data_IF_950131637778
#
_entry.id   IF_950131637778
#
_cell.length_a   1.000
_cell.length_b   1.000
_cell.length_c   1.000
_cell.angle_alpha   90.00
_cell.angle_beta   90.00
_cell.angle_gamma   90.00
#
_symmetry.space_group_name_H-M   'P 1'
#
loop_
_entity.id
_entity.type
_entity.pdbx_description
1 polymer ?
#
# COMPACT_ATOMS: atom_id res chain seq x y z
N UNK A 1 -32.64 -0.45 -35.88
CA UNK A 1 -32.37 -0.81 -34.24
C UNK A 1 -30.90 -1.07 -34.55
N UNK A 2 -29.60 -0.10 -34.51
CA UNK A 2 -28.17 0.14 -34.73
C UNK A 2 -28.20 -0.82 -33.39
N UNK A 3 -26.51 -1.32 -33.86
CA UNK A 3 -25.35 -1.54 -32.55
C UNK A 3 -25.10 -0.88 -31.76
N UNK A 4 -25.81 0.48 -31.89
CA UNK A 4 -25.23 1.46 -30.68
C UNK A 4 -25.12 1.36 -29.31
N UNK A 5 -26.00 0.51 -28.50
CA UNK A 5 -26.26 0.33 -27.27
C UNK A 5 -24.98 -0.66 -26.30
N UNK A 6 -24.78 -1.56 -26.90
CA UNK A 6 -23.12 -2.19 -26.30
C UNK A 6 -22.02 -1.28 -26.39
N UNK A 7 -21.87 -0.54 -27.66
CA UNK A 7 -20.24 0.07 -27.51
C UNK A 7 -20.15 1.00 -26.44
N UNK A 8 -21.63 1.73 -26.53
CA UNK A 8 -22.13 2.79 -25.28
C UNK A 8 -22.41 1.97 -24.05
N UNK A 9 -22.47 0.65 -23.48
CA UNK A 9 -22.69 0.03 -22.29
C UNK A 9 -20.71 0.15 -21.92
N UNK A 10 -20.27 -0.48 -23.06
CA UNK A 10 -18.35 -0.68 -22.56
C UNK A 10 -17.85 -0.13 -22.70
N UNK A 11 -17.63 1.57 -22.83
CA UNK A 11 -17.02 3.12 -22.89
C UNK A 11 -17.79 3.49 -21.34
N UNK A 12 -18.72 3.33 -20.85
CA UNK A 12 -18.83 3.61 -19.59
C UNK A 12 -18.94 2.54 -18.75
N UNK A 13 -17.97 1.31 -19.27
CA UNK A 13 -17.84 0.71 -18.14
C UNK A 13 -15.86 1.07 -18.07
N UNK A 14 -15.40 1.08 -18.77
CA UNK A 14 -14.12 1.60 -19.04
C UNK A 14 -13.66 2.90 -18.67
N UNK A 15 -14.66 3.75 -18.44
CA UNK A 15 -14.94 5.29 -17.69
C UNK A 15 -14.94 4.84 -16.23
N UNK A 16 -15.66 4.56 -16.17
CA UNK A 16 -15.76 3.44 -14.38
C UNK A 16 -14.00 3.05 -14.10
N UNK A 17 -14.04 2.46 -14.58
CA UNK A 17 -11.96 1.99 -14.68
C UNK A 17 -11.02 2.87 -14.28
N UNK A 18 -11.39 3.81 -14.96
CA UNK A 18 -10.05 5.06 -14.97
C UNK A 18 -10.75 5.98 -13.27
N UNK A 19 -11.42 5.57 -12.64
CA UNK A 19 -11.65 6.21 -11.37
C UNK A 19 -10.50 6.33 -10.41
N UNK A 20 -10.07 5.20 -10.27
CA UNK A 20 -8.55 4.17 -9.98
C UNK A 20 -8.17 5.20 -9.67
N UNK A 21 -7.33 5.90 -11.35
CA UNK A 21 -6.09 7.09 -11.17
C UNK A 21 -6.58 8.30 -10.36
N UNK A 22 -7.91 8.90 -10.77
CA UNK A 22 -7.86 10.07 -10.40
C UNK A 22 -8.30 9.81 -8.29
N UNK A 23 -8.49 8.77 -7.73
CA UNK A 23 -9.21 8.78 -6.47
C UNK A 23 -7.50 8.63 -5.27
N UNK A 24 -7.65 9.18 -4.40
CA UNK A 24 -6.79 9.07 -3.47
C UNK A 24 -6.16 9.91 -2.76
N UNK A 25 -7.04 11.52 -3.33
CA UNK A 25 -6.69 12.95 -3.70
C UNK A 25 -5.35 13.38 -4.67
N UNK A 26 -4.43 13.72 -3.95
CA UNK A 26 -3.15 14.31 -4.72
C UNK A 26 -2.10 13.21 -5.54
N UNK A 27 -2.43 11.90 -5.00
CA UNK A 27 -1.64 10.91 -5.77
C UNK A 27 -0.88 11.08 -7.14
N UNK A 28 -2.05 11.37 -7.97
CA UNK A 28 -1.58 11.17 -9.06
C UNK A 28 -0.74 12.79 -10.15
N UNK A 29 -0.72 13.54 -9.03
CA UNK A 29 -0.75 15.02 -9.23
C UNK A 29 0.82 15.33 -8.67
N UNK A 30 1.24 13.78 -8.14
CA UNK A 30 2.58 13.97 -7.03
C UNK A 30 2.62 13.69 -5.72
N UNK A 31 1.70 13.82 -5.17
CA UNK A 31 1.82 13.43 -4.06
C UNK A 31 1.95 11.56 -3.32
N UNK A 32 2.78 11.41 -2.21
CA UNK A 32 3.44 10.00 -1.85
C UNK A 32 3.79 9.51 -3.32
N UNK A 33 4.78 10.20 -4.36
CA UNK A 33 5.54 9.58 -5.59
C UNK A 33 7.02 9.25 -5.08
N UNK A 34 7.45 8.30 -5.45
CA UNK A 34 8.40 7.47 -5.01
C UNK A 34 9.58 8.66 -5.35
N UNK A 35 9.47 8.99 -6.93
CA UNK A 35 10.54 9.91 -7.11
C UNK A 35 10.46 11.09 -7.00
N UNK A 36 10.19 11.75 -6.32
CA UNK A 36 10.40 13.17 -5.93
C UNK A 36 11.65 13.76 -5.66
N UNK A 37 12.45 13.15 -5.37
CA UNK A 37 14.02 13.41 -5.20
C UNK A 37 14.87 13.91 -6.58
N UNK A 38 13.81 13.65 -7.63
CA UNK A 38 14.27 14.01 -9.14
C UNK A 38 13.85 15.52 -9.73
N UNK A 39 12.95 15.74 -8.86
CA UNK A 39 12.63 17.01 -8.95
C UNK A 39 12.37 18.02 -8.01
N UNK A 40 12.48 19.61 -8.59
CA UNK A 40 12.14 20.46 -7.62
C UNK A 40 11.19 20.59 -6.63
N UNK A 41 11.78 20.83 -5.04
CA UNK A 41 10.93 20.54 -3.96
C UNK A 41 9.73 21.02 -3.84
N UNK A 42 9.66 22.21 -3.87
CA UNK A 42 8.39 23.30 -4.69
C UNK A 42 7.60 22.75 -5.32
N UNK A 43 7.28 21.82 -6.35
CA UNK A 43 6.49 21.17 -7.26
C UNK A 43 5.25 20.38 -5.94
N UNK A 44 6.29 19.71 -5.26
CA UNK A 44 5.43 18.83 -4.06
C UNK A 44 4.74 19.73 -2.98
N UNK A 45 4.69 20.88 -2.71
CA UNK A 45 4.42 21.95 -1.69
C UNK A 45 2.96 21.96 -1.61
N UNK A 46 2.06 22.27 -3.05
CA UNK A 46 0.75 21.87 -3.02
C UNK A 46 0.16 21.33 -3.88
N UNK A 47 0.61 19.83 -4.18
CA UNK A 47 0.03 19.23 -5.27
C UNK A 47 -1.40 19.62 -5.56
N UNK A 48 -2.53 19.81 -6.50
CA UNK A 48 -3.25 20.15 -7.20
C UNK A 48 -4.42 18.48 -6.66
N UNK A 49 -5.81 18.79 -7.10
CA UNK A 49 -6.58 17.51 -7.46
C UNK A 49 -6.15 17.09 -9.08
N UNK A 50 -6.59 16.26 -9.23
CA UNK A 50 -6.44 15.52 -10.31
C UNK A 50 -8.05 15.74 -10.89
N UNK A 51 -7.87 15.87 -12.58
CA UNK A 51 -8.90 15.87 -13.16
C UNK A 51 -8.83 14.61 -14.45
N UNK A 52 -9.71 13.82 -14.72
CA UNK A 52 -9.93 13.35 -15.94
C UNK A 52 -10.90 13.80 -16.72
N UNK A 53 -10.12 13.58 -17.82
CA UNK A 53 -11.25 13.75 -19.24
C UNK A 53 -11.34 12.89 -20.04
N UNK A 54 -12.79 11.97 -19.58
CA UNK A 54 -13.05 10.91 -20.77
C UNK A 54 -13.90 11.38 -21.82
N UNK A 55 -12.97 10.87 -22.92
CA UNK A 55 -13.56 10.72 -24.48
C UNK A 55 -14.71 9.49 -24.19
N UNK A 56 -15.41 9.36 -25.51
CA UNK A 56 -16.44 8.75 -26.02
C UNK A 56 -15.94 6.83 -25.64
N UNK A 57 -15.16 6.75 -26.62
CA UNK A 57 -14.40 5.72 -26.69
C UNK A 57 -14.16 4.70 -24.80
N UNK A 58 -14.13 5.71 -24.27
CA UNK A 58 -13.35 5.22 -22.55
C UNK A 58 -11.99 5.72 -22.46
N UNK A 59 -11.23 6.06 -23.31
CA UNK A 59 -10.04 6.65 -23.18
C UNK A 59 -10.37 7.72 -22.29
N UNK A 60 -9.25 8.09 -21.85
CA UNK A 60 -9.02 9.52 -21.32
C UNK A 60 -7.39 10.09 -20.80
N UNK A 61 -7.89 11.42 -20.25
CA UNK A 61 -6.20 12.20 -20.53
C UNK A 61 -6.59 12.73 -18.43
N UNK A 62 -5.61 12.42 -17.97
CA UNK A 62 -5.26 12.51 -16.66
C UNK A 62 -4.59 14.28 -17.00
N UNK A 63 -4.96 15.11 -15.94
CA UNK A 63 -4.82 16.66 -16.22
C UNK A 63 -4.92 16.99 -14.44
N UNK A 64 -4.21 18.06 -14.30
CA UNK A 64 -4.84 18.98 -12.86
C UNK A 64 -5.15 20.33 -13.20
N UNK A 65 -5.92 20.90 -12.62
CA UNK A 65 -5.83 22.30 -12.35
C UNK A 65 -4.81 23.46 -12.47
N UNK A 66 -4.58 24.62 -13.78
CA UNK A 66 -3.67 24.95 -13.89
C UNK A 66 -3.12 26.30 -12.98
N UNK A 67 -2.23 26.54 -12.33
CA UNK A 67 -1.63 27.27 -11.82
C UNK A 67 -1.80 26.86 -10.47
N UNK A 68 -1.86 25.42 -10.38
CA UNK A 68 -1.70 24.94 -8.81
C UNK A 68 -0.29 23.62 -8.86
N UNK A 69 0.57 23.89 -7.90
CA UNK A 69 1.15 22.76 -7.39
C UNK A 69 1.46 21.77 -8.41
N UNK A 70 2.25 20.49 -7.99
CA UNK A 70 2.26 19.58 -8.10
C UNK A 70 2.28 18.96 -9.67
N UNK A 71 2.57 17.95 -10.24
CA UNK A 71 2.58 17.30 -11.56
C UNK A 71 1.85 16.12 -12.24
N UNK A 72 1.55 16.33 -13.28
CA UNK A 72 1.08 15.07 -14.05
C UNK A 72 1.66 14.25 -15.22
N UNK A 73 2.53 13.56 -14.75
CA UNK A 73 3.22 12.72 -15.77
C UNK A 73 3.29 11.32 -15.77
N UNK A 74 3.46 10.57 -16.71
CA UNK A 74 3.79 8.93 -17.03
C UNK A 74 4.03 8.00 -15.44
N UNK A 75 4.74 8.76 -14.82
CA UNK A 75 5.45 7.97 -13.86
C UNK A 75 4.44 8.07 -12.46
N UNK A 76 3.84 9.55 -12.49
CA UNK A 76 2.62 9.67 -11.39
C UNK A 76 1.50 8.85 -11.56
N UNK A 77 1.18 8.95 -12.85
CA UNK A 77 0.17 8.13 -13.50
C UNK A 77 0.08 6.34 -13.12
N UNK A 78 1.51 5.67 -13.24
CA UNK A 78 1.72 4.39 -12.85
C UNK A 78 1.99 4.29 -11.69
N UNK A 79 2.36 5.21 -10.55
CA UNK A 79 2.51 4.82 -9.30
C UNK A 79 1.11 5.16 -8.70
N UNK A 80 -0.20 5.62 -9.12
CA UNK A 80 -1.29 5.74 -8.73
C UNK A 80 -2.17 4.38 -8.80
N UNK A 81 -2.13 3.80 -10.21
CA UNK A 81 -2.44 2.85 -10.80
C UNK A 81 -2.05 1.72 -10.28
N UNK A 82 -0.88 1.71 -9.86
CA UNK A 82 -0.08 0.12 -9.41
C UNK A 82 -0.73 0.82 -7.48
N UNK A 83 -1.27 1.41 -7.03
CA UNK A 83 -1.78 1.54 -5.52
C UNK A 83 -2.73 0.34 -6.17
N UNK A 84 -3.38 0.32 -4.67
CA UNK A 84 -4.58 -1.03 -4.01
C UNK A 84 -5.25 -1.53 -5.15
N UNK A 85 -4.38 -1.89 -5.39
CA UNK A 85 -4.74 -2.83 -6.75
C UNK A 85 -4.49 -4.69 -6.38
N UNK A 86 -4.87 -5.27 -7.02
CA UNK A 86 -5.64 -6.91 -6.91
C UNK A 86 -5.58 -7.03 -7.64
N UNK A 87 -4.06 -7.66 -8.62
CA UNK A 87 -4.03 -8.44 -9.85
C UNK A 87 -4.15 -6.95 -10.59
N UNK A 88 -4.66 -8.05 -11.62
CA UNK A 88 -4.71 -7.21 -13.02
C UNK A 88 -6.17 -6.87 -13.65
N UNK A 89 -6.86 -7.66 -12.29
CA UNK A 89 -8.38 -7.55 -12.76
C UNK A 89 -9.43 -6.74 -11.28
N UNK A 90 -9.43 -5.50 -11.80
CA UNK A 90 -9.78 -4.76 -10.71
C UNK A 90 -11.38 -4.64 -10.89
N UNK A 91 -11.97 -4.98 -9.38
CA UNK A 91 -13.46 -5.19 -9.32
C UNK A 91 -14.26 -3.79 -8.31
N UNK A 92 -15.15 -3.69 -8.80
CA UNK A 92 -16.50 -2.50 -8.78
C UNK A 92 -17.62 -3.30 -8.99
N UNK A 93 -18.59 -2.56 -7.90
CA UNK A 93 -19.70 -2.71 -7.81
C UNK A 93 -20.95 -2.66 -9.63
N UNK A 94 -20.17 -1.87 -10.16
CA UNK A 94 -20.98 -1.98 -11.52
C UNK A 94 -20.66 -2.41 -12.64
N UNK A 95 -19.07 -2.73 -12.65
CA UNK A 95 -17.70 -3.26 -13.47
C UNK A 95 -16.68 -3.76 -12.67
N UNK A 96 -16.41 -4.66 -13.52
CA UNK A 96 -14.54 -5.22 -13.25
C UNK A 96 -13.88 -4.65 -14.72
N UNK A 97 -13.14 -4.72 -14.34
CA UNK A 97 -11.99 -3.84 -14.84
C UNK A 97 -10.54 -4.76 -15.47
N UNK A 98 -10.69 -4.96 -16.95
CA UNK A 98 -9.27 -5.14 -17.35
C UNK A 98 -8.32 -4.68 -16.81
N UNK A 99 -7.23 -4.23 -16.66
CA UNK A 99 -6.24 -3.58 -16.59
C UNK A 99 -4.75 -4.08 -17.57
N UNK A 100 -4.98 -5.32 -17.45
CA UNK A 100 -3.62 -5.81 -18.48
C UNK A 100 -3.03 -5.40 -19.69
N UNK A 101 -3.71 -4.61 -20.61
CA UNK A 101 -3.25 -3.71 -22.07
C UNK A 101 -3.35 -2.90 -21.43
N UNK A 102 -3.22 -1.70 -20.04
CA UNK A 102 -3.50 -0.45 -20.31
C UNK A 102 -1.87 0.25 -20.90
N UNK A 103 -1.99 1.52 -21.40
CA UNK A 103 -0.89 2.44 -22.22
C UNK A 103 -1.05 3.45 -21.21
N UNK A 104 0.02 4.44 -20.89
CA UNK A 104 -0.09 5.41 -20.95
C UNK A 104 0.87 6.76 -21.49
N UNK A 105 0.81 7.64 -22.15
CA UNK A 105 1.20 8.52 -23.18
C UNK A 105 1.41 9.71 -22.51
N UNK A 106 2.52 10.68 -22.40
CA UNK A 106 2.70 11.88 -22.31
C UNK A 106 1.99 12.36 -23.70
N UNK A 107 1.00 13.67 -23.89
CA UNK A 107 0.46 13.92 -24.98
C UNK A 107 0.25 15.55 -24.13
N UNK A 108 0.87 15.99 -23.22
CA UNK A 108 1.27 17.40 -23.07
C UNK A 108 1.86 17.58 -21.78
N UNK A 109 2.52 19.31 -21.62
CA UNK A 109 2.39 19.09 -20.09
C UNK A 109 1.71 19.04 -19.27
N UNK A 110 1.34 18.27 -17.98
CA UNK A 110 0.70 17.88 -17.01
C UNK A 110 -0.29 16.83 -17.68
N UNK A 111 -0.42 16.49 -19.00
CA UNK A 111 -1.38 15.61 -19.29
C UNK A 111 -0.94 14.12 -19.61
N UNK A 112 -1.54 13.27 -19.22
CA UNK A 112 -1.34 11.77 -19.79
C UNK A 112 -2.47 11.05 -20.26
N UNK A 113 -2.70 10.76 -21.48
CA UNK A 113 -3.49 9.87 -21.74
C UNK A 113 -2.90 8.57 -21.77
N UNK A 114 -4.55 7.96 -21.10
CA UNK A 114 -4.46 6.40 -20.78
C UNK A 114 -5.51 5.67 -21.36
N UNK A 115 -4.93 4.31 -22.45
CA UNK A 115 -5.95 4.06 -23.29
C UNK A 115 -6.06 2.09 -22.66
N UNK A 116 -6.53 1.15 -23.60
CA UNK A 116 -5.94 0.14 -23.51
C UNK A 116 -6.47 -0.55 -22.38
N UNK A 117 -7.56 -0.25 -21.26
CA UNK A 117 -8.72 -0.58 -20.39
C UNK A 117 -9.75 -1.14 -20.74
N UNK A 118 -10.27 -2.43 -19.89
CA UNK A 118 -11.31 -3.15 -20.87
C UNK A 118 -12.14 -3.61 -19.89
N UNK A 119 -13.30 -3.35 -19.94
CA UNK A 119 -14.67 -3.09 -19.12
C UNK A 119 -15.22 -4.19 -19.31
N UNK A 120 -16.01 -5.37 -18.19
CA UNK A 120 -17.01 -6.25 -18.47
C UNK A 120 -17.80 -5.91 -17.36
N UNK A 121 -18.81 -6.62 -17.50
CA UNK A 121 -19.91 -6.71 -16.51
C UNK A 121 -19.32 -7.22 -15.34
N UNK A 122 -19.55 -7.04 -13.97
CA UNK A 122 -19.53 -7.39 -12.69
C UNK A 122 -19.80 -9.11 -11.76
N UNK A 123 -18.98 -9.32 -10.95
CA UNK A 123 -19.56 -10.61 -10.75
C UNK A 123 -20.95 -10.28 -9.89
N UNK A 124 -21.89 -11.40 -9.78
CA UNK A 124 -23.13 -11.14 -8.81
C UNK A 124 -23.04 -10.98 -7.75
N UNK A 125 -21.94 -10.52 -7.12
CA UNK A 125 -21.61 -10.32 -5.55
C UNK A 125 -20.86 -9.02 -5.68
N UNK A 126 -20.78 -8.05 -4.40
CA UNK A 126 -19.74 -6.75 -4.44
C UNK A 126 -19.27 -7.52 -3.02
N UNK A 127 -18.36 -6.13 -2.51
CA UNK A 127 -17.12 -6.62 -1.69
C UNK A 127 -18.16 -5.69 -0.60
N UNK A 128 -18.08 -6.75 0.47
CA UNK A 128 -18.72 -5.69 2.11
C UNK A 128 -17.59 -5.58 2.87
N UNK A 129 -17.60 -4.64 3.15
CA UNK A 129 -16.68 -4.33 4.36
C UNK A 129 -17.35 -4.20 5.66
N UNK A 130 -16.96 -5.34 6.78
CA UNK A 130 -17.63 -5.60 8.03
C UNK A 130 -16.74 -4.65 9.03
N UNK A 131 -16.98 -3.89 9.75
CA UNK A 131 -16.25 -3.08 11.06
C UNK A 131 -16.78 -3.65 12.22
N UNK A 132 -16.05 -4.31 12.88
CA UNK A 132 -16.85 -4.78 13.98
C UNK A 132 -15.94 -4.45 15.97
N UNK A 133 -16.43 -4.31 17.17
CA UNK A 133 -15.39 -4.32 17.77
C UNK A 133 -14.31 -4.74 18.21
N UNK A 134 -12.84 -4.53 18.16
CA UNK A 134 -11.97 -5.29 18.36
C UNK A 134 -11.10 -5.91 19.53
N UNK A 135 -11.45 -4.77 20.67
CA UNK A 135 -11.31 -4.69 21.71
C UNK A 135 -10.70 -3.37 22.35
N UNK A 136 -9.33 -3.51 22.87
CA UNK A 136 -8.52 -2.01 23.15
C UNK A 136 -7.37 -2.57 22.73
N UNK A 137 -6.90 -1.24 22.46
CA UNK A 137 -5.34 -1.28 22.20
C UNK A 137 -4.45 -0.19 22.87
N UNK A 138 -3.23 -0.48 22.97
CA UNK A 138 -2.47 1.08 23.81
C UNK A 138 -1.04 0.80 22.49
N UNK A 139 0.39 1.63 23.26
CA UNK A 139 1.36 1.58 22.72
C UNK A 139 2.12 2.75 23.50
N UNK A 140 3.47 1.70 24.35
CA UNK A 140 4.36 2.69 24.94
C UNK A 140 5.66 2.61 23.80
N UNK A 141 6.46 3.68 23.94
CA UNK A 141 6.86 4.30 23.62
C UNK A 141 8.40 4.97 23.63
N UNK A 142 9.65 4.13 23.62
CA UNK A 142 10.46 4.52 24.77
C UNK A 142 11.89 4.55 23.25
N UNK A 143 12.78 5.04 23.68
CA UNK A 143 13.84 5.31 23.31
C UNK A 143 15.18 4.88 24.15
N UNK A 144 16.24 4.29 23.20
CA UNK A 144 17.53 3.69 23.63
C UNK A 144 18.61 4.59 22.75
N UNK A 145 20.19 5.44 23.47
CA UNK A 145 20.65 5.89 22.71
C UNK A 145 22.18 4.98 22.76
N UNK A 146 22.84 5.01 21.90
CA UNK A 146 24.32 4.75 22.29
C UNK A 146 24.38 3.19 21.35
N UNK A 147 25.36 2.43 22.15
CA UNK A 147 25.78 1.07 21.29
C UNK A 147 24.69 0.15 21.74
N UNK A 148 25.11 -1.21 21.28
CA UNK A 148 24.55 -2.52 21.89
C UNK A 148 22.85 -2.25 22.15
N UNK A 149 22.00 -1.81 21.04
CA UNK A 149 20.60 -1.33 21.05
C UNK A 149 19.83 -2.47 21.02
N UNK A 150 20.36 -3.43 20.44
CA UNK A 150 19.45 -4.91 20.36
C UNK A 150 19.72 -5.40 21.82
N UNK A 151 20.62 -5.68 22.16
CA UNK A 151 21.00 -6.08 23.67
C UNK A 151 20.13 -5.18 25.21
N UNK A 152 19.80 -4.25 24.55
CA UNK A 152 19.54 -3.02 25.68
C UNK A 152 18.05 -3.72 25.20
N UNK A 153 17.55 -3.59 24.14
CA UNK A 153 15.81 -3.80 23.83
C UNK A 153 15.67 -4.96 24.42
N UNK A 154 16.73 -6.16 24.17
CA UNK A 154 15.75 -7.69 24.79
C UNK A 154 15.98 -7.48 26.05
N UNK A 155 16.98 -6.84 27.01
CA UNK A 155 17.21 -6.76 28.10
C UNK A 155 15.49 -6.20 28.99
N UNK A 156 15.06 -5.07 28.15
CA UNK A 156 13.66 -4.62 28.44
C UNK A 156 12.88 -4.96 28.33
N UNK A 157 12.31 -5.90 26.79
CA UNK A 157 11.85 -6.84 27.00
C UNK A 157 11.51 -7.87 27.66
N UNK A 158 12.77 -8.69 28.07
CA UNK A 158 12.61 -9.74 28.87
C UNK A 158 12.14 -8.98 30.62
N UNK A 159 12.77 -7.85 30.93
CA UNK A 159 12.34 -7.09 32.17
C UNK A 159 10.55 -6.69 32.17
N UNK A 160 9.89 -6.65 30.89
CA UNK A 160 8.64 -6.54 30.78
C UNK A 160 7.95 -7.62 30.82
N UNK A 161 8.25 -8.74 30.32
CA UNK A 161 7.58 -9.83 30.10
C UNK A 161 7.98 -10.62 31.43
N UNK A 162 8.90 -10.66 32.26
CA UNK A 162 8.82 -11.17 33.57
C UNK A 162 7.96 -10.48 34.70
N UNK A 163 7.46 -9.64 34.14
CA UNK A 163 6.42 -8.76 35.62
C UNK A 163 4.89 -8.95 34.77
N UNK A 164 4.89 -9.99 33.20
CA UNK A 164 3.39 -10.57 33.19
C UNK A 164 3.48 -12.25 33.11
N UNK A 165 2.52 -12.59 33.89
CA UNK A 165 1.94 -13.54 34.31
C UNK A 165 1.73 -14.30 33.29
N UNK A 166 1.62 -15.59 33.72
CA UNK A 166 1.40 -16.95 32.53
C UNK A 166 0.03 -16.57 31.60
N UNK A 167 -0.84 -16.49 33.05
CA UNK A 167 -2.11 -15.88 32.47
C UNK A 167 -2.25 -14.60 31.88
N UNK A 168 -1.75 -13.49 32.15
CA UNK A 168 -1.80 -12.00 31.45
C UNK A 168 -1.10 -12.54 30.09
N UNK A 169 -0.29 -12.97 30.09
CA UNK A 169 0.40 -13.42 28.60
C UNK A 169 -0.73 -14.26 27.72
N UNK A 170 -1.38 -15.14 28.39
CA UNK A 170 -2.11 -16.08 27.26
C UNK A 170 -3.36 -15.06 26.85
N UNK A 171 -3.65 -13.66 27.59
CA UNK A 171 -4.86 -12.60 27.60
C UNK A 171 -4.67 -11.82 26.38
N UNK A 172 -3.88 -11.15 25.89
CA UNK A 172 -3.07 -10.53 24.60
C UNK A 172 -3.37 -11.47 23.43
N UNK A 173 -4.18 -10.91 22.56
CA UNK A 173 -4.86 -10.73 21.43
C UNK A 173 -3.55 -10.59 20.53
N UNK A 174 -2.73 -9.18 20.74
CA UNK A 174 -1.22 -8.86 20.17
C UNK A 174 -0.24 -8.27 21.47
N UNK A 175 0.96 -8.78 21.11
CA UNK A 175 1.84 -8.24 22.34
C UNK A 175 3.26 -8.40 21.54
N UNK A 176 3.14 -7.06 20.78
CA UNK A 176 4.76 -6.92 19.96
C UNK A 176 5.52 -6.33 20.45
N UNK A 177 7.07 -6.36 20.87
CA UNK A 177 8.24 -5.48 20.91
C UNK A 177 8.88 -5.57 19.74
N UNK A 178 9.29 -4.46 19.10
CA UNK A 178 9.01 -3.60 17.95
C UNK A 178 10.66 -2.16 18.13
N UNK A 179 11.24 -2.99 17.65
CA UNK A 179 12.54 -2.64 17.42
C UNK A 179 12.94 -1.19 15.97
N UNK A 180 12.86 0.09 15.86
CA UNK A 180 12.53 0.33 14.79
C UNK A 180 13.94 1.64 14.83
N UNK A 181 14.60 1.35 13.41
CA UNK A 181 16.01 2.60 12.99
C UNK A 181 17.41 1.48 13.44
N UNK A 182 18.37 2.41 12.83
CA UNK A 182 19.62 1.76 13.17
C UNK A 182 20.35 3.15 13.45
N UNK A 183 21.25 3.15 14.77
CA UNK A 183 22.11 4.48 15.16
C UNK A 183 22.90 4.83 14.20
N UNK A 184 23.72 5.64 14.35
CA UNK A 184 24.37 6.12 13.40
C UNK A 184 25.64 5.26 13.81
N UNK A 185 26.47 5.09 12.77
CA UNK A 185 27.98 4.91 12.98
C UNK A 185 28.79 6.00 13.46
N UNK A 186 28.80 6.07 14.59
CA UNK A 186 30.19 7.46 14.64
C UNK A 186 29.05 8.90 14.92
N UNK A 187 27.92 8.34 15.87
CA UNK A 187 26.96 9.86 16.16
C UNK A 187 27.63 10.88 16.21
N UNK A 188 27.14 12.01 15.19
CA UNK A 188 27.44 13.37 15.98
C UNK A 188 26.61 14.21 16.89
N UNK A 189 25.87 13.89 17.05
CA UNK A 189 24.78 14.08 18.11
C UNK A 189 24.13 12.88 18.73
N UNK A 190 23.26 13.06 19.58
CA UNK A 190 22.38 12.35 20.84
C UNK A 190 21.04 11.82 19.62
N UNK A 191 20.74 12.22 18.84
CA UNK A 191 19.53 12.29 18.38
C UNK A 191 19.58 11.05 17.01
N UNK A 192 20.90 11.06 16.43
CA UNK A 192 21.48 10.23 15.40
C UNK A 192 21.98 8.77 16.20
N UNK A 193 22.57 9.16 17.03
CA UNK A 193 22.32 7.59 17.86
C UNK A 193 21.09 7.27 18.54
N UNK A 194 19.81 7.84 18.51
CA UNK A 194 19.24 6.83 19.56
C UNK A 194 17.84 6.49 18.23
N UNK A 195 17.23 5.11 19.30
CA UNK A 195 16.40 4.51 18.25
C UNK A 195 15.05 4.20 19.26
N UNK A 196 14.43 3.41 18.54
CA UNK A 196 12.87 3.48 18.74
C UNK A 196 12.76 2.23 19.27
N UNK A 197 11.80 2.11 20.41
CA UNK A 197 11.19 1.29 21.07
C UNK A 197 9.87 0.98 21.16
N UNK A 198 8.86 0.23 20.76
CA UNK A 198 7.52 0.46 20.29
C UNK A 198 7.07 -0.90 21.20
N UNK A 199 6.52 -1.04 22.62
CA UNK A 199 5.39 -2.21 22.59
C UNK A 199 4.02 -1.94 22.29
N UNK A 200 3.51 -2.16 21.37
CA UNK A 200 2.08 -2.79 21.17
C UNK A 200 1.59 -3.58 21.72
N UNK A 201 0.21 -3.24 22.23
CA UNK A 201 -0.33 -4.22 22.70
C UNK A 201 -2.17 -4.26 22.29
N UNK A 202 -2.57 -5.18 22.50
CA UNK A 202 -4.23 -5.21 21.77
C UNK A 202 -4.59 -6.57 22.76
N UNK A 203 -5.89 -6.42 23.40
CA UNK A 203 -6.81 -7.38 24.02
C UNK A 203 -8.34 -7.41 23.88
N UNK A 204 -8.98 -8.07 24.68
CA UNK A 204 -10.20 -8.03 24.62
C UNK A 204 -10.72 -6.87 26.04
N UNK A 205 -9.63 -6.88 26.84
CA UNK A 205 -10.26 -6.21 28.41
C UNK A 205 -9.03 -5.51 28.77
N UNK A 206 -9.58 -4.23 29.38
CA UNK A 206 -8.72 -3.20 30.14
C UNK A 206 -7.85 -3.89 30.88
N UNK A 207 -7.79 -5.11 31.82
CA UNK A 207 -7.05 -5.21 33.20
C UNK A 207 -5.72 -5.86 32.32
N UNK A 208 -5.95 -6.83 31.15
CA UNK A 208 -4.93 -7.21 30.50
C UNK A 208 -4.01 -6.01 30.24
N UNK A 209 -4.27 -5.22 29.33
CA UNK A 209 -3.60 -4.14 29.11
C UNK A 209 -2.86 -3.40 30.20
N UNK A 210 -3.74 -3.10 31.14
CA UNK A 210 -2.80 -2.59 32.44
C UNK A 210 -1.90 -3.18 32.74
N UNK A 211 -1.25 -4.87 32.47
CA UNK A 211 -0.33 -5.34 33.05
C UNK A 211 0.47 -4.40 31.93
N UNK A 212 0.75 -3.96 31.15
CA UNK A 212 2.45 -3.46 30.35
C UNK A 212 1.97 -2.57 31.39
N UNK A 213 1.53 -1.39 31.71
CA UNK A 213 1.68 -0.35 32.27
C UNK A 213 2.40 -0.63 34.09
N UNK A 214 1.41 -1.70 34.62
CA UNK A 214 2.15 -2.10 35.66
C UNK A 214 3.78 -2.21 35.57
N UNK A 215 3.98 -3.49 34.74
CA UNK A 215 5.40 -3.99 33.86
C UNK A 215 6.09 -2.91 34.34
N UNK A 216 6.11 -1.66 33.83
CA UNK A 216 6.86 -0.75 33.62
C UNK A 216 7.04 0.14 34.44
N UNK A 217 5.84 0.13 35.50
CA UNK A 217 6.27 1.07 36.55
C UNK A 217 7.28 0.28 37.77
N UNK A 218 7.30 -0.93 37.65
CA UNK A 218 7.76 -2.35 38.22
C UNK A 218 9.52 -2.02 38.13
N UNK A 219 9.65 -2.01 36.74
CA UNK A 219 11.10 -1.56 36.35
C UNK A 219 12.13 -0.05 36.40
N UNK A 220 10.90 0.75 37.16
CA UNK A 220 11.42 2.16 36.98
C UNK A 220 12.96 1.96 37.63
N UNK A 221 13.94 3.05 36.46
CA UNK A 221 15.10 2.96 36.74
C UNK A 221 15.90 1.54 37.03
N UNK A 222 14.97 0.21 37.00
CA UNK A 222 15.69 -0.81 36.52
C UNK A 222 16.15 -1.17 35.59
N UNK A 223 15.92 -0.16 34.26
CA UNK A 223 16.44 -0.68 32.63
C UNK A 223 17.41 -0.24 32.45
N UNK A 224 17.96 -0.23 31.36
CA UNK A 224 18.62 -0.04 31.10
C UNK A 224 19.90 1.22 30.32
N UNK A 225 20.73 1.03 30.59
CA UNK A 225 21.40 3.08 30.34
C UNK A 225 21.25 3.57 28.71
N UNK A 226 20.98 5.03 29.09
CA UNK A 226 20.39 5.14 27.73
C UNK A 226 18.74 5.14 27.25
N UNK A 227 18.16 5.14 28.70
CA UNK A 227 16.44 4.83 28.10
C UNK A 227 16.44 6.17 28.55
N UNK A 228 15.26 6.44 27.70
CA UNK A 228 14.31 7.92 27.75
C UNK A 228 13.07 7.87 27.10
N UNK A 229 12.58 8.86 27.03
CA UNK A 229 10.85 8.60 26.56
C UNK A 229 10.23 9.85 26.70
N UNK A 230 9.71 10.40 25.35
CA UNK A 230 8.37 11.67 25.73
C UNK A 230 7.52 11.76 26.78
N UNK A 231 7.46 12.71 27.52
CA UNK A 231 6.93 12.46 28.89
C UNK A 231 5.07 12.52 28.61
N UNK A 232 4.75 12.54 27.16
CA UNK A 232 3.68 12.21 26.77
C UNK A 232 3.07 10.72 26.50
N UNK A 233 2.65 9.97 27.62
CA UNK A 233 2.12 9.18 27.48
C UNK A 233 0.64 8.49 27.08
N UNK A 234 -0.11 9.59 26.18
CA UNK A 234 -1.60 9.51 25.66
C UNK A 234 -1.22 7.84 24.64
N UNK A 235 -0.16 7.49 23.91
CA UNK A 235 -0.49 6.20 23.21
C UNK A 235 -0.54 5.19 24.44
N UNK A 236 0.40 5.34 25.82
CA UNK A 236 -0.08 3.93 26.27
C UNK A 236 -1.51 3.65 27.31
N UNK A 237 -2.56 5.09 26.75
CA UNK A 237 -3.83 4.75 27.63
C UNK A 237 -4.40 4.15 26.63
N UNK A 238 -5.26 2.81 27.14
CA UNK A 238 -5.74 2.28 26.10
C UNK A 238 -6.88 2.76 25.59
N UNK A 239 -7.22 2.29 24.08
CA UNK A 239 -8.07 2.95 23.50
C UNK A 239 -8.69 2.26 22.70
N UNK A 240 -10.56 1.61 22.28
CA UNK A 240 -10.70 0.67 21.31
C UNK A 240 -10.37 1.23 19.86
N UNK A 241 -10.50 0.06 19.24
CA UNK A 241 -10.13 -0.13 18.10
C UNK A 241 -11.38 -0.96 17.26
N UNK A 242 -11.69 -0.74 15.72
CA UNK A 242 -12.35 -1.56 15.06
C UNK A 242 -11.19 -2.39 14.58
N UNK A 243 -11.48 -3.54 14.29
CA UNK A 243 -11.13 -5.00 13.03
C UNK A 243 -12.21 -4.46 11.81
N UNK A 244 -11.27 -5.10 10.65
CA UNK A 244 -11.68 -5.40 9.21
C UNK A 244 -11.74 -6.69 9.43
N UNK A 245 -13.18 -6.70 8.57
CA UNK A 245 -13.64 -8.27 7.61
C UNK A 245 -14.00 -8.33 6.12
N UNK A 246 -13.23 -8.64 5.51
CA UNK A 246 -13.86 -8.92 4.02
C UNK A 246 -14.98 -9.67 3.72
N UNK A 247 -15.91 -8.98 3.45
CA UNK A 247 -16.62 -10.85 2.61
C UNK A 247 -17.17 -10.28 1.44
N UNK A 248 -17.98 -10.92 1.01
CA UNK A 248 -18.37 -11.15 -0.20
C UNK A 248 -19.95 -11.19 0.17
N UNK A 249 -20.80 -10.35 -0.87
CA UNK A 249 -22.33 -10.07 -1.19
C UNK A 249 -23.03 -10.34 -1.56
N UNK A 250 -24.37 -10.93 -2.15
CA UNK A 250 -24.61 -10.80 -3.12
C UNK A 250 -25.64 -9.52 -3.65
N UNK A 251 -25.40 -8.83 -4.91
CA UNK A 251 -25.64 -7.64 -5.37
C UNK A 251 -27.28 -7.89 -5.20
N UNK A 252 -27.97 -8.69 -5.80
CA UNK A 252 -29.56 -9.41 -5.57
C UNK A 252 -30.14 -8.44 -4.35
N UNK A 253 -29.12 -8.72 -2.81
CA UNK A 253 -29.76 -8.49 -2.13
C UNK A 253 -29.85 -6.88 -1.51
N UNK A 254 -29.02 -6.51 -2.29
CA UNK A 254 -28.62 -5.19 -2.07
C UNK A 254 -29.91 -3.78 -2.37
N UNK A 255 -30.39 -3.03 -1.56
CA UNK A 255 -31.61 -1.84 -2.23
C UNK A 255 -30.51 -0.65 -2.11
N UNK A 256 -30.14 -0.16 -2.72
CA UNK A 256 -29.69 1.07 -3.22
C UNK A 256 -30.18 2.28 -3.15
N UNK A 257 -30.16 3.45 -2.45
CA UNK A 257 -30.39 4.49 -3.01
C UNK A 257 -29.77 5.69 -2.87
N UNK A 258 -30.04 6.67 -4.05
CA UNK A 258 -29.71 8.50 -3.78
C UNK A 258 -30.93 9.45 -2.88
N UNK A 259 -30.23 9.59 -1.61
CA UNK A 259 -31.29 10.34 -0.94
C UNK A 259 -30.87 11.83 -0.74
N UNK A 260 -31.50 12.84 -1.41
CA UNK A 260 -31.23 14.12 -1.67
C UNK A 260 -31.33 14.49 0.45
N UNK A 261 -30.73 14.98 1.24
CA UNK A 261 -30.89 15.36 2.67
C UNK A 261 -31.19 16.98 3.06
N UNK A 262 -31.98 17.15 3.62
CA UNK A 262 -32.63 18.40 3.62
C UNK A 262 -31.46 18.76 5.08
N UNK A 263 -31.25 20.23 5.33
CA UNK A 263 -30.59 20.70 6.48
C UNK A 263 -30.74 20.37 7.60
N UNK A 264 -32.30 19.59 7.78
CA UNK A 264 -32.66 19.24 9.02
C UNK A 264 -32.87 17.42 9.26
N UNK A 265 -31.80 16.71 8.21
CA UNK A 265 -31.76 15.71 7.81
C UNK A 265 -32.63 14.89 7.23
N UNK A 266 -34.41 15.20 6.85
CA UNK A 266 -35.13 14.61 5.69
C UNK A 266 -34.85 14.15 4.86
N UNK A 267 -34.78 13.39 4.38
CA UNK A 267 -35.12 12.91 3.00
C UNK A 267 -35.75 13.79 1.77
N UNK A 268 -35.32 14.72 0.61
CA UNK A 268 -36.34 15.07 0.14
C UNK A 268 -36.69 14.50 -0.84
N UNK A 269 -35.91 14.04 -1.77
CA UNK A 269 -35.83 12.98 -2.68
C UNK A 269 -35.01 11.78 -2.52
N UNK A 270 -35.89 10.39 -2.70
CA UNK A 270 -35.17 9.15 -3.07
C UNK A 270 -35.32 8.62 -4.43
N UNK A 271 -33.71 8.22 -5.25
CA UNK A 271 -33.75 8.10 -6.50
C UNK A 271 -33.42 6.32 -6.08
N UNK A 272 -34.43 5.71 -6.91
CA UNK A 272 -33.36 4.04 -7.01
C UNK A 272 -32.29 3.76 -7.71
N UNK A 273 -31.15 3.46 -7.14
CA UNK A 273 -30.07 3.12 -8.32
C UNK A 273 -30.44 1.64 -8.82
N UNK A 274 -30.06 1.90 -10.31
CA UNK A 274 -30.45 0.65 -11.03
C UNK A 274 -29.44 -0.03 -10.83
N UNK A 275 -29.69 -1.92 -11.09
CA UNK A 275 -28.72 -2.83 -10.80
C UNK A 275 -27.69 -3.04 -11.98
N UNK A 276 -26.42 -3.60 -12.19
CA UNK A 276 -26.29 -4.14 -12.94
C UNK A 276 -26.89 -5.06 -14.24
N UNK A 277 -26.86 -4.50 -15.30
CA UNK A 277 -27.93 -5.43 -16.03
C UNK A 277 -27.64 -6.82 -16.53
N UNK A 278 -26.11 -7.13 -16.38
CA UNK A 278 -25.52 -8.40 -16.51
C UNK A 278 -24.57 -8.67 -15.91
N UNK A 279 -24.35 -9.79 -15.21
CA UNK A 279 -23.17 -10.53 -14.54
C UNK A 279 -22.94 -11.33 -15.12
N UNK A 280 -21.22 -11.56 -14.64
CA UNK A 280 -20.40 -12.62 -15.36
C UNK A 280 -20.07 -12.93 -14.37
N UNK A 281 -19.21 -14.75 -14.18
CA UNK A 281 -18.54 -15.20 -13.04
C UNK A 281 -17.09 -14.46 -12.98
N UNK A 282 -16.83 -14.06 -11.93
CA UNK A 282 -15.64 -13.93 -11.65
C UNK A 282 -14.60 -15.23 -11.39
N UNK A 283 -13.65 -15.65 -12.30
CA UNK A 283 -12.29 -16.72 -12.49
C UNK A 283 -11.62 -16.31 -11.51
N UNK A 284 -10.95 -17.36 -11.38
CA UNK A 284 -9.87 -17.37 -10.14
C UNK A 284 -8.74 -16.40 -11.33
N UNK A 285 -7.80 -15.14 -10.35
CA UNK A 285 -7.43 -14.64 -10.46
C UNK A 285 -5.67 -14.98 -11.03
N UNK A 286 -5.60 -14.77 -12.37
CA UNK A 286 -3.93 -15.30 -12.34
C UNK A 286 -2.54 -14.47 -11.68
N UNK A 287 -1.91 -15.83 -11.35
CA UNK A 287 -0.46 -15.23 -10.66
C UNK A 287 0.45 -16.25 -11.10
N UNK A 288 1.57 -15.47 -12.01
CA UNK A 288 3.25 -15.87 -12.24
C UNK A 288 3.61 -15.25 -13.01
N UNK A 289 4.85 -15.80 -12.30
CA UNK A 289 6.12 -15.50 -12.93
C UNK A 289 6.57 -15.50 -14.55
N UNK A 290 6.81 -14.54 -15.04
CA UNK A 290 7.48 -14.36 -16.53
C UNK A 290 7.51 -15.68 -17.01
N UNK A 291 6.77 -15.86 -18.46
CA UNK A 291 6.22 -16.57 -18.87
C UNK A 291 7.19 -17.49 -19.87
N UNK A 292 8.44 -16.17 -20.24
CA UNK A 292 9.97 -15.81 -21.04
C UNK A 292 10.80 -15.35 -20.68
N UNK A 293 11.32 -15.80 -19.51
CA UNK A 293 12.48 -15.14 -18.39
C UNK A 293 13.48 -14.87 -19.39
N UNK A 294 13.92 -13.79 -19.35
CA UNK A 294 15.52 -13.38 -20.40
C UNK A 294 16.57 -13.37 -19.73
N UNK A 295 17.40 -14.58 -19.89
CA UNK A 295 18.34 -15.03 -19.05
C UNK A 295 19.77 -13.69 -19.49
N UNK A 296 19.16 -13.40 -20.65
CA UNK A 296 20.59 -12.40 -21.39
C UNK A 296 20.12 -11.13 -20.29
N UNK A 297 18.81 -10.73 -20.18
CA UNK A 297 18.73 -9.59 -19.11
C UNK A 297 19.58 -10.10 -17.77
N UNK A 298 19.78 -10.90 -17.16
CA UNK A 298 20.75 -11.00 -16.26
C UNK A 298 22.40 -11.35 -16.55
N UNK A 299 22.37 -11.26 -17.45
CA UNK A 299 23.71 -11.27 -17.64
C UNK A 299 24.74 -10.47 -17.72
N UNK A 300 25.99 -9.95 -18.12
CA UNK A 300 26.70 -9.05 -17.71
C UNK A 300 27.86 -9.06 -16.66
N UNK A 301 28.49 -7.77 -16.62
CA UNK A 301 28.75 -7.42 -15.20
C UNK A 301 27.65 -6.63 -14.34
N UNK A 302 27.85 -6.95 -13.12
CA UNK A 302 26.36 -6.76 -12.86
C UNK A 302 27.27 -6.07 -11.46
N UNK A 303 26.68 -4.82 -11.05
CA UNK A 303 26.92 -3.57 -10.05
C UNK A 303 26.00 -3.88 -8.30
N UNK A 304 26.23 -3.81 -7.51
CA UNK A 304 25.29 -3.72 -6.48
C UNK A 304 25.21 -2.26 -6.28
N UNK A 305 23.48 -2.29 -6.46
CA UNK A 305 23.08 -0.85 -6.26
C UNK A 305 21.50 -1.31 -5.38
N UNK A 306 20.72 -0.02 -4.73
CA UNK A 306 19.61 -0.19 -4.79
C UNK A 306 18.37 -0.53 -5.90
N UNK A 307 17.38 -1.54 -5.42
CA UNK A 307 16.03 -1.74 -7.05
C UNK A 307 15.68 -0.09 -6.80
N UNK A 308 15.55 0.72 -6.13
CA UNK A 308 15.29 2.46 -6.34
C UNK A 308 16.17 2.78 -7.24
N UNK A 309 17.51 2.65 -7.58
CA UNK A 309 18.32 3.45 -8.43
C UNK A 309 17.86 2.86 -10.03
N UNK A 310 17.24 2.09 -9.79
CA UNK A 310 16.35 1.15 -10.84
C UNK A 310 15.37 1.36 -11.75
N UNK A 311 14.30 0.91 -10.44
CA UNK A 311 13.10 0.96 -10.69
C UNK A 311 12.63 2.26 -9.99
N UNK A 312 11.30 2.48 -10.40
CA UNK A 312 9.66 3.34 -9.32
C UNK A 312 8.91 2.17 -9.03
N UNK A 313 7.98 2.82 -8.16
CA UNK A 313 6.82 2.05 -7.61
C UNK A 313 6.24 2.89 -6.86
N UNK A 314 4.96 1.79 -6.35
CA UNK A 314 3.52 2.65 -5.06
C UNK A 314 3.39 1.38 -4.58
N UNK A 315 2.99 1.43 -3.21
CA UNK A 315 2.66 0.37 -1.80
C UNK A 315 1.33 1.14 -1.34
N UNK A 316 0.43 -0.03 -1.10
CA UNK A 316 -0.78 0.58 -0.54
C UNK A 316 -1.16 -0.90 0.23
N UNK A 317 -2.23 -0.48 1.15
CA UNK A 317 -2.91 -1.88 2.19
C UNK A 317 -4.49 -2.11 0.63
N UNK A 318 -4.76 -3.12 0.74
CA UNK A 318 -5.72 -3.83 0.00
C UNK A 318 -6.91 -4.23 1.22
N UNK A 319 -7.21 -3.72 2.44
CA UNK A 319 -7.70 -4.60 3.64
C UNK A 319 -6.47 -5.31 4.87
N UNK A 320 -6.58 -6.55 4.47
CA UNK A 320 -5.42 -7.16 5.61
C UNK A 320 -4.34 -7.26 4.47
N UNK A 321 -4.42 -6.78 3.16
CA UNK A 321 -3.33 -7.34 2.14
C UNK A 321 -2.58 -6.47 1.87
N UNK A 322 -1.24 -6.83 1.27
CA UNK A 322 -0.34 -5.20 1.09
C UNK A 322 -0.14 -5.88 -0.57
N UNK A 323 -0.43 -4.74 -1.25
CA UNK A 323 -0.06 -4.68 -2.68
C UNK A 323 1.07 -3.92 -3.09
N UNK A 324 1.85 -4.18 -3.96
CA UNK A 324 3.11 -3.31 -4.51
C UNK A 324 3.53 -3.48 -6.08
N UNK A 325 3.79 -2.40 -7.04
CA UNK A 325 4.59 -2.36 -7.89
C UNK A 325 5.04 -1.71 -8.27
N UNK A 326 6.21 -2.41 -9.04
CA UNK A 326 7.86 -1.77 -9.72
C UNK A 326 7.24 -1.44 -11.13
N UNK A 327 7.90 -0.38 -11.76
CA UNK A 327 8.18 -0.21 -12.84
C UNK A 327 9.34 0.65 -13.33
N UNK A 328 9.48 0.39 -14.33
CA UNK A 328 10.49 1.06 -15.51
C UNK A 328 10.54 1.70 -16.49
N UNK A 329 11.34 2.03 -17.29
CA UNK A 329 11.11 3.27 -18.31
C UNK A 329 11.19 2.53 -20.02
N UNK A 330 12.43 1.94 -19.77
CA UNK A 330 13.08 1.59 -21.23
C UNK A 330 12.48 -0.15 -21.30
N UNK A 331 12.92 -0.80 -22.62
CA UNK A 331 12.06 -2.31 -22.65
C UNK A 331 13.30 -3.13 -22.06
N UNK A 332 14.37 -2.55 -22.10
CA UNK A 332 15.95 -3.76 -21.53
C UNK A 332 15.35 -3.60 -19.73
N UNK A 333 15.02 -2.68 -19.82
CA UNK A 333 15.32 -2.22 -18.02
C UNK A 333 13.20 -3.58 -17.57
N UNK A 334 12.71 -3.47 -18.19
CA UNK A 334 11.55 -4.29 -18.40
C UNK A 334 11.96 -5.64 -18.62
N UNK A 335 12.58 -6.17 -19.23
CA UNK A 335 13.27 -8.13 -19.72
C UNK A 335 13.82 -8.08 -18.45
N UNK A 336 14.63 -7.20 -17.88
CA UNK A 336 15.27 -7.25 -16.33
C UNK A 336 14.44 -7.48 -15.64
N UNK A 337 13.28 -6.67 -15.18
CA UNK A 337 12.29 -6.42 -13.83
C UNK A 337 11.97 -7.19 -14.13
N UNK A 338 10.68 -7.90 -15.10
CA UNK A 338 9.61 -8.84 -14.90
C UNK A 338 10.88 -10.10 -14.81
N UNK A 339 12.16 -10.19 -15.25
CA UNK A 339 12.67 -12.13 -15.11
C UNK A 339 13.17 -11.67 -13.47
N UNK A 340 13.92 -10.77 -13.26
CA UNK A 340 14.22 -10.55 -11.64
C UNK A 340 13.36 -10.85 -10.16
N UNK A 341 12.55 -10.33 -10.56
CA UNK A 341 11.55 -10.03 -9.38
C UNK A 341 10.20 -10.97 -9.91
N UNK A 342 10.84 -12.41 -9.74
CA UNK A 342 9.76 -13.17 -9.62
C UNK A 342 8.96 -13.27 -8.00
N UNK A 343 8.28 -14.64 -7.80
CA UNK A 343 7.49 -14.59 -6.68
C UNK A 343 8.75 -14.59 -5.51
N UNK A 344 9.64 -16.05 -6.09
CA UNK A 344 10.56 -16.34 -5.15
C UNK A 344 11.20 -15.17 -5.03
N UNK A 345 11.96 -14.50 -5.81
CA UNK A 345 12.83 -12.88 -5.36
C UNK A 345 11.94 -12.59 -4.47
N UNK A 346 10.58 -11.92 -4.78
CA UNK A 346 9.74 -11.26 -3.39
C UNK A 346 9.76 -11.73 -2.30
N UNK A 347 9.68 -12.80 -1.80
CA UNK A 347 9.52 -13.99 -0.79
C UNK A 347 11.34 -13.82 -0.64
N UNK A 348 12.16 -13.89 -1.04
CA UNK A 348 13.19 -13.59 -0.62
C UNK A 348 13.70 -12.22 0.11
N UNK A 349 13.06 -11.06 -0.66
CA UNK A 349 13.47 -9.59 -0.18
C UNK A 349 12.55 -9.17 0.66
N UNK A 350 11.48 -10.16 1.20
CA UNK A 350 10.82 -9.90 2.12
C UNK A 350 11.70 -10.02 3.64
N UNK A 351 12.29 -10.65 3.65
CA UNK A 351 13.43 -11.04 4.44
C UNK A 351 12.78 -11.52 6.01
N UNK A 352 12.95 -11.00 7.29
CA UNK A 352 12.09 -11.53 7.97
C UNK A 352 10.55 -10.85 8.29
N UNK A 353 10.13 -10.46 7.63
CA UNK A 353 8.99 -10.02 7.23
C UNK A 353 8.09 -11.24 6.52
N UNK A 354 8.72 -12.18 5.90
CA UNK A 354 8.05 -12.74 5.56
C UNK A 354 7.54 -14.35 6.49
N UNK A 355 6.55 -14.44 6.53
CA UNK A 355 5.86 -15.99 7.23
C UNK A 355 5.33 -16.94 6.19
N UNK A 356 5.45 -18.02 6.79
CA UNK A 356 5.60 -19.53 6.06
C UNK A 356 3.79 -19.20 5.20
N UNK A 357 2.88 -18.55 6.42
CA UNK A 357 1.42 -18.10 5.85
C UNK A 357 1.14 -17.42 5.03
N UNK A 358 2.01 -16.93 4.55
CA UNK A 358 1.82 -15.59 3.38
C UNK A 358 1.68 -15.96 2.07
N UNK A 359 0.85 -15.85 1.66
CA UNK A 359 0.80 -16.01 -0.41
C UNK A 359 1.31 -14.67 -0.77
N UNK A 360 1.98 -14.98 -2.03
CA UNK A 360 2.58 -13.87 -2.68
C UNK A 360 2.03 -14.19 -4.45
N UNK A 361 0.89 -13.33 -4.75
CA UNK A 361 0.14 -13.23 -6.25
C UNK A 361 1.23 -11.98 -7.11
N UNK A 362 1.53 -12.87 -8.19
CA UNK A 362 2.48 -11.91 -9.25
C UNK A 362 1.30 -11.66 -10.71
N UNK A 363 1.55 -10.79 -10.94
CA UNK A 363 0.93 -9.93 -12.62
C UNK A 363 1.83 -9.19 -13.29
N UNK A 364 1.71 -8.62 -14.65
CA UNK A 364 2.49 -7.97 -15.48
C UNK A 364 1.81 -7.06 -15.87
N UNK A 365 1.95 -5.45 -16.12
CA UNK A 365 1.35 -4.91 -16.60
C UNK A 365 2.34 -4.70 -18.47
N UNK A 366 2.58 -5.06 -18.98
CA UNK A 366 3.42 -5.09 -20.54
C UNK A 366 3.41 -3.31 -21.18
N UNK A 367 1.89 -2.48 -21.03
CA UNK A 367 1.67 -1.49 -21.71
C UNK A 367 2.56 -0.49 -20.46
N UNK A 368 2.68 -0.82 -19.40
CA UNK A 368 3.22 0.48 -18.44
C UNK A 368 4.85 -0.20 -17.89
N UNK A 369 4.97 -1.22 -18.65
CA UNK A 369 6.65 -1.59 -18.00
C UNK A 369 6.50 -1.74 -16.56
N UNK A 370 5.55 -2.42 -16.07
CA UNK A 370 5.54 -2.99 -14.77
C UNK A 370 4.47 -4.43 -13.94
N UNK A 371 5.34 -4.55 -13.24
CA UNK A 371 5.19 -5.93 -12.33
C UNK A 371 4.71 -5.81 -10.82
N UNK A 372 3.11 -6.13 -10.70
CA UNK A 372 2.68 -6.00 -9.61
C UNK A 372 2.17 -7.43 -8.58
N UNK A 373 2.76 -7.17 -7.37
CA UNK A 373 2.47 -8.41 -6.38
C UNK A 373 1.48 -7.83 -5.70
N UNK A 374 0.55 -8.89 -4.35
CA UNK A 374 0.17 -9.10 -3.80
C UNK A 374 0.48 -9.97 -2.29
N UNK A 375 0.92 -9.61 -1.05
CA UNK A 375 1.16 -10.46 0.29
C UNK A 375 -0.05 -10.24 0.69
N UNK A 376 -0.38 -11.41 0.83
CA UNK A 376 -1.45 -11.67 1.49
C UNK A 376 -1.39 -12.01 3.20
N UNK A 377 -2.49 -11.28 3.45
CA UNK A 377 -2.20 -11.26 5.47
C UNK A 377 -1.22 -10.56 6.46
N UNK A 378 -0.11 -9.81 5.18
CA UNK A 378 1.04 -9.39 5.83
C UNK A 378 0.46 -8.10 7.02
N UNK A 379 -0.73 -7.11 6.58
CA UNK A 379 -1.29 -6.34 7.35
C UNK A 379 -2.39 -6.78 8.34
N UNK A 380 -2.52 -7.95 8.63
CA UNK A 380 -2.98 -8.21 10.12
C UNK A 380 -4.62 -8.10 9.28
N UNK A 381 -5.71 -7.32 10.07
CA UNK A 381 -6.92 -7.29 10.04
C UNK A 381 -6.91 -5.92 9.58
N UNK A 382 -6.14 -5.46 8.63
CA UNK A 382 -6.13 -4.40 8.18
C UNK A 382 -5.72 -2.84 8.97
N UNK A 383 -6.09 -1.77 7.98
CA UNK A 383 -5.46 -0.30 8.91
C UNK A 383 -5.75 -0.54 10.42
N UNK A 384 -7.33 -0.46 10.69
CA UNK A 384 -7.66 -0.23 11.74
C UNK A 384 -7.80 -1.06 12.68
N UNK A 385 -6.90 -1.98 12.70
CA UNK A 385 -6.22 -2.99 13.71
C UNK A 385 -5.19 -3.98 13.31
N UNK A 386 -4.58 -3.32 12.20
CA UNK A 386 -2.76 -3.61 12.12
C UNK A 386 -1.98 -3.02 13.42
N UNK A 387 -1.46 -4.49 13.81
CA UNK A 387 -0.46 -3.92 14.72
C UNK A 387 1.10 -3.45 14.10
N UNK A 388 1.55 -3.37 12.64
CA UNK A 388 2.87 -2.57 12.20
C UNK A 388 2.88 -1.20 12.33
N UNK A 389 3.61 -0.40 12.14
CA UNK A 389 4.14 0.66 12.55
C UNK A 389 3.22 1.55 11.76
N UNK A 390 3.27 0.87 10.01
CA UNK A 390 3.05 1.14 8.70
C UNK A 390 1.48 0.63 8.46
N UNK A 391 0.36 0.09 8.97
CA UNK A 391 -0.75 -0.33 8.39
C UNK A 391 -1.36 0.06 7.38
N UNK A 392 -0.95 0.75 6.81
CA UNK A 392 -1.25 1.28 5.59
C UNK A 392 -0.53 0.71 4.34
N UNK A 393 0.89 0.33 4.81
CA UNK A 393 1.84 0.07 3.59
C UNK A 393 2.25 0.52 2.86
N UNK A 394 2.54 2.24 2.80
CA UNK A 394 2.70 3.36 2.17
C UNK A 394 4.38 3.32 1.78
N UNK A 395 4.98 3.01 2.92
CA UNK A 395 6.97 2.46 3.40
C UNK A 395 7.13 1.41 2.56
N UNK A 396 6.42 0.33 2.36
CA UNK A 396 6.42 -0.97 1.90
C UNK A 396 7.36 -0.95 0.51
N UNK A 397 6.93 -0.06 -0.47
CA UNK A 397 7.56 0.19 -1.95
C UNK A 397 8.83 0.69 -1.48
N UNK A 398 9.00 1.84 -0.49
CA UNK A 398 10.83 2.29 -0.27
C UNK A 398 11.31 1.50 0.58
N UNK A 399 10.71 0.35 1.71
CA UNK A 399 11.85 -0.54 1.68
C UNK A 399 12.18 -1.43 1.05
N UNK A 400 11.29 -2.20 -0.15
CA UNK A 400 11.82 -2.92 -1.49
C UNK A 400 12.76 -2.28 -2.65
N UNK A 401 12.47 -0.82 -2.76
CA UNK A 401 13.00 0.09 -3.42
C UNK A 401 14.88 0.22 -2.63
N UNK A 402 15.04 0.43 -1.27
CA UNK A 402 15.86 0.02 -0.84
C UNK A 402 16.96 -1.00 -0.58
N UNK A 403 16.66 -1.76 -0.92
CA UNK A 403 16.95 -3.75 -1.17
C UNK A 403 18.31 -3.47 -1.81
N UNK A 404 19.60 -3.62 -1.19
CA UNK A 404 20.84 -4.30 -2.58
C UNK A 404 20.01 -4.88 -2.96
N UNK A 405 20.53 -5.12 -4.63
CA UNK A 405 19.88 -6.01 -5.92
C UNK A 405 21.40 -5.60 -6.86
N UNK A 406 21.67 -7.11 -7.62
CA UNK A 406 22.26 -7.44 -8.45
C UNK A 406 22.11 -6.73 -9.67
N UNK A 407 22.52 -5.54 -10.56
CA UNK A 407 22.21 -5.37 -11.82
C UNK A 407 23.09 -5.07 -12.65
N UNK A 408 23.22 -5.55 -14.07
CA UNK A 408 23.74 -5.73 -14.95
C UNK A 408 24.13 -3.94 -15.22
N UNK A 409 25.58 -3.47 -15.08
CA UNK A 409 26.03 -2.68 -15.46
C UNK A 409 25.59 -1.91 -16.71
N UNK A 410 25.31 -2.70 -18.04
CA UNK A 410 24.43 -1.99 -18.83
C UNK A 410 23.26 -1.37 -18.77
N UNK A 411 22.21 -1.45 -17.87
CA UNK A 411 21.05 -0.63 -17.67
C UNK A 411 21.48 0.49 -16.69
N UNK A 412 22.86 0.73 -16.14
CA UNK A 412 23.11 1.79 -15.28
C UNK A 412 23.67 2.63 -15.75
N UNK A 413 24.01 2.85 -17.23
CA UNK A 413 24.69 3.62 -17.99
C UNK A 413 23.94 5.00 -18.21
N UNK A 414 22.95 4.94 -18.15
CA UNK A 414 22.30 6.64 -18.76
C UNK A 414 21.18 7.25 -17.78
N UNK A 415 21.83 8.37 -17.31
CA UNK A 415 21.23 9.23 -16.37
C UNK A 415 19.94 10.36 -16.62
N UNK A 416 19.23 9.31 -17.91
CA UNK A 416 18.08 10.45 -18.22
C UNK A 416 17.03 9.43 -17.61
N UNK A 417 17.16 9.56 -16.57
CA UNK A 417 15.87 9.19 -15.38
C UNK A 417 14.83 9.94 -14.95
N UNK A 418 14.69 11.13 -15.13
CA UNK A 418 13.92 11.91 -15.10
C UNK A 418 13.30 13.08 -16.65
#
# INVERSE_FOLDING_TARGET
MGPTSSYAAESRMQAQSLRHIIECSAYVTGGNFAGFEAYNLEAFIEPGFPIAEVARDGSCVITKHAGIGGMVNVDTCRSQLLYELQGDVYLNSDVKAYLNQVVMEQVGADRVHVSGIRGAPPPATTKLAIFYKGGYEMQFLVNATGYAVDEKFKLFEKQIRSRIDNEGQAGFNALHFQHIGTPASDPRDQNSSTVYFRIFAQATNLRTLAQVGQAFKDISLRHFSGFHSSLDFRTAVPRPYLAYWPSLWRQADLEERVCFVKANGDAEVELRVARPPKYELLEDRESYDTPSPSVSALQGESRKVRLGDVALGRSGDKGSNLNFGLFVHRHDEWEWLRTYMSIDRVKTLLGDELRADFAVERVEFPGIFAVHFVVYGILGRGVSSSHRLDGFGKGFIDYFRDKAVEVPASLLNNKSRI
#
